data_IF_689355335322
#
_entry.id   IF_689355335322
#
_cell.length_a   1.000
_cell.length_b   1.000
_cell.length_c   1.000
_cell.angle_alpha   90.00
_cell.angle_beta   90.00
_cell.angle_gamma   90.00
#
_symmetry.space_group_name_H-M   'P 1'
#
loop_
_entity.id
_entity.type
_entity.pdbx_description
1 polymer ?
#
# COMPACT_ATOMS: atom_id res chain seq x y z
N UNK A 1 28.80 10.82 -5.00
CA UNK A 1 27.79 11.32 -4.52
C UNK A 1 27.02 10.77 -2.84
N UNK A 2 25.87 11.86 -2.70
CA UNK A 2 25.90 11.48 -1.10
C UNK A 2 24.53 12.03 -0.91
N UNK A 3 23.80 11.49 -0.17
CA UNK A 3 21.84 11.96 0.64
C UNK A 3 22.37 12.48 1.86
N UNK A 4 21.88 13.61 2.45
CA UNK A 4 21.82 13.75 3.78
C UNK A 4 20.28 13.30 4.19
N UNK A 5 20.07 12.94 4.60
CA UNK A 5 18.38 12.58 5.79
C UNK A 5 18.67 13.28 7.03
N UNK A 6 18.10 14.21 6.77
CA UNK A 6 17.31 15.21 8.15
C UNK A 6 16.50 14.80 8.94
N UNK A 7 16.49 14.71 9.84
CA UNK A 7 15.47 13.90 11.07
C UNK A 7 14.53 14.54 11.79
N UNK A 8 13.22 14.63 11.96
CA UNK A 8 13.01 15.65 12.92
C UNK A 8 11.77 14.79 13.36
N UNK A 9 11.26 15.19 14.44
CA UNK A 9 10.31 15.04 15.29
C UNK A 9 9.66 15.86 15.88
N UNK A 10 8.77 16.11 15.08
CA UNK A 10 7.07 17.38 15.46
C UNK A 10 6.10 16.66 16.25
N UNK A 11 6.50 15.63 16.63
CA UNK A 11 5.02 14.49 17.25
C UNK A 11 4.45 15.65 18.67
N UNK A 12 5.45 16.65 19.60
CA UNK A 12 4.96 17.87 20.68
C UNK A 12 4.54 16.66 21.81
N UNK A 13 4.95 15.57 21.89
CA UNK A 13 5.04 14.34 22.76
C UNK A 13 6.31 14.59 23.38
N UNK A 14 5.96 14.42 24.65
CA UNK A 14 7.22 14.94 25.95
C UNK A 14 7.54 13.70 25.94
N UNK A 15 8.78 14.01 26.32
CA UNK A 15 10.01 12.56 26.80
C UNK A 15 9.68 11.73 28.08
N UNK A 16 9.09 12.18 28.28
CA UNK A 16 8.67 11.60 29.51
C UNK A 16 6.74 10.61 29.72
N UNK A 17 6.03 10.81 28.32
CA UNK A 17 5.35 10.01 28.17
C UNK A 17 5.81 9.11 27.01
N UNK A 18 6.37 9.43 26.24
CA UNK A 18 7.17 8.95 24.31
C UNK A 18 7.93 9.48 23.87
N UNK A 19 8.72 8.41 23.03
CA UNK A 19 10.19 9.31 22.13
C UNK A 19 9.57 8.68 20.69
N UNK A 20 9.81 8.81 19.82
CA UNK A 20 10.33 8.80 18.34
C UNK A 20 11.80 8.28 18.61
N UNK A 21 11.81 7.11 17.84
CA UNK A 21 13.14 5.70 17.80
C UNK A 21 13.15 5.28 16.16
N UNK A 22 14.12 5.77 15.62
CA UNK A 22 14.32 5.14 14.48
C UNK A 22 15.55 3.89 14.72
N UNK A 23 15.35 3.22 13.58
CA UNK A 23 15.98 1.86 12.74
C UNK A 23 16.78 2.11 11.54
N UNK A 24 17.75 1.94 11.35
CA UNK A 24 17.73 2.06 9.43
C UNK A 24 18.60 1.04 9.43
N UNK A 25 18.78 0.09 8.19
CA UNK A 25 19.45 -0.51 7.65
C UNK A 25 19.76 -0.43 6.14
N UNK A 26 21.18 -0.90 5.30
CA UNK A 26 20.98 -0.74 3.88
C UNK A 26 20.82 -2.36 3.68
N UNK A 27 19.97 -2.49 2.58
CA UNK A 27 19.72 -4.22 2.17
C UNK A 27 20.69 -4.20 1.06
N UNK A 28 21.97 -4.46 1.05
CA UNK A 28 22.93 -4.73 -0.03
C UNK A 28 22.91 -5.76 -0.72
N UNK A 29 21.68 -6.55 -1.00
CA UNK A 29 21.81 -8.04 -1.39
C UNK A 29 22.68 -8.44 -1.12
N UNK A 30 23.56 -8.93 -0.42
CA UNK A 30 24.55 -9.34 -0.32
C UNK A 30 25.59 -9.34 1.12
N UNK A 31 26.19 -10.44 1.71
CA UNK A 31 26.38 -10.24 3.45
C UNK A 31 27.24 -9.10 3.50
N UNK A 32 28.18 -8.70 2.52
CA UNK A 32 29.35 -7.83 2.77
C UNK A 32 28.49 -6.02 2.74
N UNK A 33 27.32 -5.97 1.81
CA UNK A 33 26.92 -4.71 1.75
C UNK A 33 25.74 -4.68 3.24
N UNK A 34 25.41 -5.47 3.39
CA UNK A 34 24.70 -5.36 4.59
C UNK A 34 25.07 -4.28 5.89
N UNK A 35 24.74 -3.42 6.17
CA UNK A 35 24.89 -2.31 7.23
C UNK A 35 24.07 -1.89 7.96
N UNK A 36 23.78 -1.50 9.12
CA UNK A 36 22.68 -0.68 9.70
C UNK A 36 23.12 0.38 10.38
N UNK A 37 22.30 1.29 10.81
CA UNK A 37 22.35 2.73 10.97
C UNK A 37 23.09 2.76 12.46
N UNK A 38 24.09 3.51 12.71
CA UNK A 38 25.22 3.77 13.29
C UNK A 38 25.39 5.25 13.48
N UNK A 39 24.87 6.33 14.77
CA UNK A 39 24.80 7.64 14.69
C UNK A 39 24.09 7.61 13.15
N UNK A 40 25.20 8.78 12.97
CA UNK A 40 24.74 9.51 11.65
C UNK A 40 25.26 8.63 10.36
N UNK A 41 25.44 7.76 10.76
CA UNK A 41 25.87 6.78 9.32
C UNK A 41 25.75 5.41 9.39
N UNK A 42 25.89 5.09 8.30
CA UNK A 42 25.65 3.41 7.80
C UNK A 42 26.59 2.29 8.07
N UNK A 43 26.86 1.63 8.96
CA UNK A 43 28.26 0.82 9.51
C UNK A 43 28.22 -0.49 9.63
N UNK A 44 29.10 -1.26 9.39
CA UNK A 44 29.38 -2.61 9.89
C UNK A 44 29.98 -2.91 11.13
N UNK A 45 29.76 -3.77 12.30
CA UNK A 45 30.64 -3.76 13.64
C UNK A 45 32.15 -4.22 12.93
N UNK A 46 32.19 -5.11 11.71
CA UNK A 46 33.47 -5.38 10.95
C UNK A 46 33.47 -5.76 9.84
N UNK A 47 34.44 -5.80 9.29
CA UNK A 47 34.88 -6.27 7.56
C UNK A 47 34.38 -7.52 7.02
N UNK A 48 33.98 -8.35 8.04
CA UNK A 48 33.80 -10.25 8.08
C UNK A 48 32.83 -10.30 9.09
N UNK A 49 32.19 -9.85 9.44
CA UNK A 49 30.84 -9.94 10.05
C UNK A 49 29.86 -8.78 10.08
N UNK A 50 28.91 -9.68 9.71
CA UNK A 50 27.49 -8.47 9.34
C UNK A 50 26.78 -8.34 10.97
N UNK A 51 26.34 -7.00 10.42
CA UNK A 51 25.18 -7.04 12.17
C UNK A 51 24.31 -7.93 12.16
N UNK A 52 24.52 -8.37 13.57
CA UNK A 52 23.29 -9.37 14.13
C UNK A 52 22.27 -9.21 14.69
N UNK A 53 22.26 -7.85 14.81
CA UNK A 53 21.18 -7.05 14.93
C UNK A 53 20.62 -5.56 14.57
N UNK A 54 19.44 -4.78 14.54
CA UNK A 54 19.43 -3.59 13.65
C UNK A 54 19.67 -2.61 15.04
N UNK A 55 20.54 -2.08 15.72
CA UNK A 55 19.92 -0.77 16.86
C UNK A 55 18.52 0.43 16.74
N UNK A 56 17.70 0.75 17.74
CA UNK A 56 17.22 1.72 17.22
C UNK A 56 17.71 3.01 17.96
N UNK A 57 17.58 4.47 17.45
CA UNK A 57 17.84 4.79 18.18
C UNK A 57 17.04 5.91 18.57
N UNK A 58 17.35 6.94 19.40
CA UNK A 58 16.51 8.09 19.75
C UNK A 58 16.52 9.32 18.52
N UNK A 59 15.30 9.18 18.20
CA UNK A 59 15.36 10.24 16.87
C UNK A 59 16.29 11.84 16.98
N UNK A 60 15.68 11.88 18.55
CA UNK A 60 16.35 13.24 18.97
C UNK A 60 17.90 13.19 18.88
N UNK A 61 18.79 12.15 19.00
CA UNK A 61 19.92 11.96 19.05
C UNK A 61 20.74 11.57 17.76
N UNK A 62 19.82 11.03 16.20
CA UNK A 62 19.88 11.28 15.22
C UNK A 62 19.80 12.22 14.64
N UNK A 63 20.20 13.73 14.31
CA UNK A 63 19.92 14.91 13.62
C UNK A 63 19.77 14.70 12.17
N UNK A 64 20.75 13.56 11.78
CA UNK A 64 21.35 13.71 10.26
C UNK A 64 21.99 12.25 10.04
N UNK A 65 21.25 11.74 8.86
CA UNK A 65 22.02 10.45 8.32
C UNK A 65 22.29 10.85 7.13
N UNK A 66 23.85 10.13 6.65
CA UNK A 66 24.65 9.89 5.68
C UNK A 66 23.98 8.78 4.67
N UNK A 67 23.96 8.89 3.60
CA UNK A 67 24.35 7.97 2.67
C UNK A 67 24.74 8.17 1.87
N UNK A 68 25.70 7.24 1.40
CA UNK A 68 27.27 7.71 0.29
C UNK A 68 27.54 6.04 -0.01
N UNK A 69 26.78 5.11 0.52
CA UNK A 69 26.97 3.40 -0.15
C UNK A 69 25.90 3.13 -1.63
N UNK A 70 26.75 2.60 -2.19
CA UNK A 70 26.16 2.07 -3.47
C UNK A 70 24.77 1.23 -2.48
N UNK A 71 23.89 0.91 -3.12
CA UNK A 71 22.42 0.24 -2.55
C UNK A 71 21.73 -0.55 -3.82
N UNK A 72 20.64 -1.20 -3.49
CA UNK A 72 19.63 -2.09 -4.38
C UNK A 72 18.40 -1.28 -4.02
N UNK A 73 18.41 -0.48 -3.32
CA UNK A 73 17.03 0.71 -3.47
C UNK A 73 16.05 -0.34 -2.87
N UNK A 74 16.33 -1.16 -1.77
CA UNK A 74 15.11 -1.66 -0.62
C UNK A 74 15.87 -1.64 0.99
N UNK A 75 16.42 -0.12 1.18
CA UNK A 75 16.87 0.31 2.25
C UNK A 75 15.75 1.03 3.22
N UNK A 76 15.53 0.70 3.97
CA UNK A 76 14.82 1.58 5.02
C UNK A 76 15.00 2.04 5.86
N UNK A 77 14.29 3.21 6.72
CA UNK A 77 14.08 4.12 8.22
C UNK A 77 12.99 3.30 8.48
N UNK A 78 13.12 2.68 9.94
CA UNK A 78 11.69 2.65 10.29
C UNK A 78 11.64 3.39 11.86
N UNK A 79 10.71 3.82 11.47
CA UNK A 79 10.20 4.88 12.84
C UNK A 79 9.34 4.13 13.61
N UNK A 80 9.24 4.25 15.02
CA UNK A 80 8.31 4.04 15.55
C UNK A 80 8.40 4.54 16.95
N UNK A 81 7.21 5.07 17.71
CA UNK A 81 6.82 6.03 18.57
C UNK A 81 6.60 5.42 20.17
N UNK A 82 7.16 4.78 20.84
CA UNK A 82 7.40 4.44 22.07
C UNK A 82 7.52 5.36 23.66
N UNK A 83 7.17 4.84 24.63
CA UNK A 83 7.34 5.36 25.86
C UNK A 83 8.87 4.49 26.49
N UNK A 84 9.78 3.55 25.99
CA UNK A 84 10.89 3.23 26.16
C UNK A 84 11.46 2.85 24.77
N UNK A 85 13.20 2.15 25.13
CA UNK A 85 13.74 2.16 23.70
C UNK A 85 13.62 0.73 23.43
N UNK A 86 12.75 0.75 21.80
CA UNK A 86 12.76 -0.62 21.54
C UNK A 86 14.00 -1.28 21.50
N UNK A 87 13.69 -3.08 22.16
CA UNK A 87 14.66 -4.16 21.47
C UNK A 87 14.64 -3.70 20.17
N UNK A 88 16.56 -4.46 20.08
CA UNK A 88 17.20 -4.21 18.43
C UNK A 88 16.60 -5.26 18.22
N UNK A 89 16.30 -5.00 16.37
CA UNK A 89 15.67 -6.34 15.60
C UNK A 89 16.88 -7.27 15.27
N UNK A 90 16.26 -8.56 15.39
CA UNK A 90 17.41 -9.45 15.43
C UNK A 90 17.45 -9.54 13.61
N UNK A 91 18.42 -9.68 13.16
CA UNK A 91 19.14 -10.42 11.96
C UNK A 91 19.23 -11.46 11.50
N UNK A 92 18.40 -12.05 10.30
CA UNK A 92 18.69 -13.71 9.97
C UNK A 92 18.94 -13.01 8.40
N UNK A 93 19.95 -13.69 7.56
CA UNK A 93 20.54 -13.67 6.76
C UNK A 93 20.69 -12.65 5.98
N UNK A 94 21.28 -12.07 6.97
CA UNK A 94 21.30 -10.07 6.21
C UNK A 94 19.60 -9.16 6.04
N UNK A 95 18.71 -9.64 6.73
CA UNK A 95 17.76 -9.38 6.68
C UNK A 95 17.56 -9.07 8.01
N UNK A 96 16.90 -7.56 8.52
CA UNK A 96 15.98 -7.82 9.78
C UNK A 96 14.94 -8.56 10.02
N UNK A 97 14.73 -9.57 11.22
CA UNK A 97 13.41 -9.81 11.13
C UNK A 97 12.68 -8.56 11.72
N UNK A 98 11.62 -8.09 11.05
CA UNK A 98 10.83 -6.69 10.80
C UNK A 98 9.80 -7.64 11.88
N UNK A 99 8.91 -6.47 12.47
CA UNK A 99 8.03 -6.78 13.27
C UNK A 99 6.55 -7.10 12.63
N UNK A 100 5.77 -7.76 13.28
CA UNK A 100 4.52 -8.74 12.71
C UNK A 100 3.63 -7.64 12.29
N UNK A 101 3.12 -7.54 11.12
CA UNK A 101 2.55 -6.62 10.68
C UNK A 101 0.92 -6.59 11.51
N UNK A 102 0.23 -5.74 11.29
CA UNK A 102 -1.04 -5.47 12.54
C UNK A 102 -2.10 -5.73 11.17
N UNK A 103 -2.98 -6.05 11.58
CA UNK A 103 -3.27 -6.16 13.14
C UNK A 103 -2.61 -7.53 13.74
N UNK A 104 -2.87 -8.19 15.41
CA UNK A 104 -2.58 -8.55 15.87
C UNK A 104 -3.54 -9.86 16.77
N UNK A 105 -4.31 -11.17 15.61
CA UNK A 105 -5.08 -12.03 16.43
C UNK A 105 -4.81 -12.27 17.42
N UNK A 106 -3.18 -12.67 17.47
CA UNK A 106 -2.75 -13.70 19.11
C UNK A 106 -1.34 -12.35 19.25
N UNK A 107 -0.52 -13.31 20.21
CA UNK A 107 0.90 -12.14 20.64
C UNK A 107 1.48 -12.53 19.59
N UNK A 108 2.14 -11.58 18.92
CA UNK A 108 3.29 -10.98 17.33
C UNK A 108 4.43 -11.82 17.87
N UNK A 109 4.66 -12.52 16.99
CA UNK A 109 6.49 -13.45 17.03
C UNK A 109 7.22 -11.76 16.89
N UNK A 110 6.98 -11.07 16.83
CA UNK A 110 7.91 -9.68 16.91
C UNK A 110 6.97 -8.49 17.23
N UNK A 111 7.03 -8.55 18.41
CA UNK A 111 6.08 -7.32 19.20
C UNK A 111 6.68 -6.11 18.02
N UNK A 112 5.93 -4.87 18.05
CA UNK A 112 6.13 -3.30 18.09
C UNK A 112 5.94 -3.12 19.43
N UNK A 113 6.61 -2.13 19.87
CA UNK A 113 6.38 -1.20 21.50
C UNK A 113 5.76 -0.14 20.66
N UNK A 114 5.00 -0.23 19.80
CA UNK A 114 3.88 1.18 19.48
C UNK A 114 3.69 1.53 17.85
N UNK A 115 3.33 2.12 17.40
CA UNK A 115 2.47 2.66 16.28
C UNK A 115 3.93 2.96 15.33
N UNK A 116 4.27 2.38 14.71
CA UNK A 116 5.34 2.51 13.33
C UNK A 116 5.08 2.69 11.93
N UNK A 117 6.06 3.15 11.43
CA UNK A 117 5.66 3.38 9.99
C UNK A 117 7.10 3.49 8.90
N UNK A 118 7.47 3.31 8.06
CA UNK A 118 8.68 3.28 6.96
C UNK A 118 8.89 4.07 6.11
N UNK A 119 9.94 4.41 5.90
CA UNK A 119 10.52 5.16 4.63
C UNK A 119 11.66 4.13 3.53
N UNK A 120 11.07 4.27 2.49
CA UNK A 120 12.20 3.14 1.68
C UNK A 120 12.89 4.04 0.77
N UNK A 121 13.90 3.89 0.96
CA UNK A 121 15.07 4.89 0.00
C UNK A 121 15.94 3.44 -0.29
N UNK A 122 17.20 4.51 -1.34
CA UNK A 122 18.00 3.45 -2.31
C UNK A 122 19.13 5.08 -2.95
N UNK A 123 20.28 4.64 -3.02
CA UNK A 123 21.08 5.96 -3.91
C UNK A 123 20.97 5.29 -5.07
N UNK A 124 20.84 6.89 -5.96
CA UNK A 124 20.22 7.14 -7.01
C UNK A 124 19.00 5.59 -7.32
N UNK A 125 17.96 5.83 -6.08
CA UNK A 125 16.41 5.48 -6.64
C UNK A 125 15.09 6.28 -6.02
N UNK A 126 14.17 5.75 -6.39
CA UNK A 126 12.85 6.60 -5.84
C UNK A 126 13.01 6.24 -4.67
N UNK A 127 12.55 7.63 -3.90
CA UNK A 127 12.14 7.53 -2.35
C UNK A 127 10.71 7.13 -2.14
N UNK A 128 9.95 6.71 -1.25
CA UNK A 128 8.59 6.63 -0.93
C UNK A 128 8.48 6.52 0.29
N UNK A 129 6.91 6.62 0.64
CA UNK A 129 6.30 6.26 1.82
C UNK A 129 5.25 5.27 1.49
N UNK A 130 4.80 4.46 2.05
CA UNK A 130 4.10 2.98 1.87
C UNK A 130 2.85 3.01 3.09
N UNK A 131 1.91 2.91 2.80
CA UNK A 131 0.77 2.30 3.29
C UNK A 131 -0.13 1.20 2.78
N UNK A 132 0.72 0.34 2.39
CA UNK A 132 0.06 -0.87 2.03
C UNK A 132 0.18 -2.12 2.36
N UNK A 133 0.70 -2.20 4.19
CA UNK A 133 0.95 -2.61 5.15
C UNK A 133 0.21 -1.86 6.36
N UNK A 134 -0.50 -1.23 5.88
CA UNK A 134 -1.49 0.11 6.84
C UNK A 134 -0.64 1.46 6.71
N UNK A 135 -1.23 2.02 7.58
CA UNK A 135 -0.72 3.41 7.98
C UNK A 135 -0.18 3.42 9.63
N UNK A 136 0.52 3.87 9.86
CA UNK A 136 1.08 4.08 11.79
C UNK A 136 1.37 4.98 12.16
N UNK A 137 2.41 6.07 10.98
CA UNK A 137 2.85 7.43 11.57
C UNK A 137 1.83 8.57 10.47
N UNK A 138 2.36 9.64 10.82
CA UNK A 138 1.95 10.64 9.63
C UNK A 138 3.29 11.64 9.51
N UNK A 139 4.08 10.28 8.78
CA UNK A 139 5.00 10.57 8.25
C UNK A 139 5.14 11.22 6.54
N UNK A 140 6.46 12.40 6.71
CA UNK A 140 6.30 13.13 5.44
C UNK A 140 7.71 13.27 5.05
N UNK A 141 8.39 13.73 3.80
CA UNK A 141 9.70 14.09 3.68
C UNK A 141 9.61 15.36 2.44
N UNK A 142 10.61 16.04 2.41
CA UNK A 142 10.80 16.75 1.17
C UNK A 142 12.05 16.25 0.52
N UNK A 143 12.62 17.04 -0.28
CA UNK A 143 13.68 16.77 -1.05
C UNK A 143 14.25 17.92 -1.95
N UNK A 144 14.85 17.99 -1.55
CA UNK A 144 15.60 19.73 -2.16
C UNK A 144 16.00 19.37 -3.31
N UNK A 145 15.47 20.54 -4.27
CA UNK A 145 15.91 20.62 -5.53
C UNK A 145 14.54 20.02 -6.32
N UNK A 146 13.98 19.10 -5.88
CA UNK A 146 13.35 18.47 -6.75
C UNK A 146 11.57 19.20 -6.86
N UNK A 147 10.95 19.24 -8.08
CA UNK A 147 10.01 19.99 -8.14
C UNK A 147 8.52 19.96 -7.89
N UNK A 148 7.97 18.65 -6.97
CA UNK A 148 7.42 18.61 -6.55
C UNK A 148 7.91 18.75 -4.68
N UNK A 149 8.91 19.04 -4.24
CA UNK A 149 9.54 19.21 -2.96
C UNK A 149 9.34 18.64 -2.07
N UNK A 150 7.68 18.27 -1.65
CA UNK A 150 7.05 17.34 -0.50
C UNK A 150 6.28 16.38 -0.70
N UNK A 151 6.12 15.18 0.13
CA UNK A 151 5.60 13.82 0.23
C UNK A 151 4.97 13.81 1.55
N UNK A 152 4.03 12.77 1.35
CA UNK A 152 3.59 12.04 2.44
C UNK A 152 1.90 12.94 2.82
N UNK A 153 2.16 13.15 4.70
CA UNK A 153 1.29 14.04 5.22
C UNK A 153 1.17 15.22 5.40
N UNK A 154 0.55 16.16 5.23
CA UNK A 154 0.10 17.36 5.57
C UNK A 154 1.01 17.77 6.56
N UNK A 155 1.55 18.98 6.83
CA UNK A 155 2.65 19.65 7.95
C UNK A 155 1.58 19.77 9.15
N UNK A 156 0.07 20.94 8.92
CA UNK A 156 -1.07 20.93 9.84
C UNK A 156 -1.63 20.04 9.94
N UNK A 157 -1.60 19.19 9.94
CA UNK A 157 -2.23 17.31 9.96
C UNK A 157 -2.23 16.69 11.25
N UNK A 158 -2.39 16.67 12.49
CA UNK A 158 -2.10 15.78 13.87
C UNK A 158 -2.36 14.58 13.28
N UNK A 159 -1.65 13.34 13.94
CA UNK A 159 -2.29 12.11 13.82
C UNK A 159 -4.03 11.79 14.35
N UNK A 160 -3.72 12.66 15.30
CA UNK A 160 -5.32 12.69 16.34
C UNK A 160 -6.40 13.00 14.94
N UNK A 161 -6.12 14.04 14.17
CA UNK A 161 -7.32 14.39 13.66
C UNK A 161 -7.11 13.21 12.34
N UNK A 162 -6.64 12.31 12.14
CA UNK A 162 -6.38 11.79 10.66
C UNK A 162 -7.08 10.73 11.67
N UNK A 163 -7.16 9.80 13.06
CA UNK A 163 -7.92 8.83 13.86
C UNK A 163 -9.84 9.41 13.01
N UNK A 164 -9.97 10.26 13.51
CA UNK A 164 -11.24 11.55 13.68
C UNK A 164 -11.97 11.03 12.07
N UNK A 165 -10.80 11.48 11.37
CA UNK A 165 -11.26 11.70 9.53
C UNK A 165 -11.32 10.18 9.09
N UNK A 166 -10.92 9.13 9.78
CA UNK A 166 -10.88 7.94 9.18
C UNK A 166 -12.37 7.60 9.81
N UNK A 167 -12.48 7.64 10.64
CA UNK A 167 -14.15 6.90 10.84
C UNK A 167 -15.23 7.82 10.49
N UNK A 168 -15.05 9.47 10.64
CA UNK A 168 -16.07 10.00 9.45
C UNK A 168 -15.79 9.96 8.28
N UNK A 169 -15.11 9.56 7.99
CA UNK A 169 -15.00 9.55 6.14
C UNK A 169 -15.64 8.16 5.93
N UNK A 170 -15.37 6.92 6.49
CA UNK A 170 -16.18 6.14 6.32
C UNK A 170 -17.50 5.49 6.59
N UNK A 171 -18.16 6.45 7.57
CA UNK A 171 -19.46 7.06 7.95
C UNK A 171 -19.56 7.82 6.90
N UNK A 172 -19.29 8.36 6.07
CA UNK A 172 -20.10 9.25 5.20
C UNK A 172 -19.76 8.89 3.83
N UNK A 173 -18.73 7.95 3.21
CA UNK A 173 -18.85 7.29 2.38
C UNK A 173 -20.34 6.10 2.40
N UNK A 174 -20.36 5.22 3.51
CA UNK A 174 -21.43 4.57 3.95
C UNK A 174 -23.03 5.07 3.95
N UNK A 175 -22.99 6.07 3.59
CA UNK A 175 -24.14 6.74 3.28
C UNK A 175 -24.48 6.61 1.42
N UNK A 176 -23.31 6.20 0.57
CA UNK A 176 -23.58 6.07 -0.80
C UNK A 176 -23.63 4.68 -1.02
N UNK A 177 -22.51 3.91 0.23
CA UNK A 177 -22.60 2.33 0.26
C UNK A 177 -22.22 1.39 1.74
N UNK A 178 -23.20 1.17 2.11
CA UNK A 178 -23.24 0.67 3.21
C UNK A 178 -22.28 -0.16 3.68
N UNK A 179 -21.51 -1.06 2.60
CA UNK A 179 -20.87 -1.82 2.81
C UNK A 179 -19.61 -1.59 3.27
N UNK A 180 -19.45 -0.20 3.19
CA UNK A 180 -18.12 0.55 3.41
C UNK A 180 -17.93 0.73 4.75
N UNK A 181 -18.66 0.32 5.90
CA UNK A 181 -18.93 0.53 6.94
C UNK A 181 -18.03 -1.01 7.83
N UNK A 182 -17.71 -2.17 6.95
CA UNK A 182 -16.44 -3.21 6.75
C UNK A 182 -15.40 -2.67 7.43
N UNK A 183 -14.95 -1.22 6.40
CA UNK A 183 -13.17 -0.54 7.01
C UNK A 183 -13.64 -0.04 8.11
N UNK A 184 -14.61 0.11 8.85
CA UNK A 184 -14.14 0.77 9.92
C UNK A 184 -13.08 0.26 11.10
N UNK A 185 -13.33 -0.78 11.66
CA UNK A 185 -12.62 -1.59 12.56
C UNK A 185 -11.28 -1.48 11.45
N UNK A 186 -10.95 -1.56 10.99
CA UNK A 186 -9.30 -0.96 10.66
C UNK A 186 -8.39 -0.05 11.35
N UNK A 187 -9.32 1.30 11.70
CA UNK A 187 -8.99 1.54 12.74
C UNK A 187 -8.45 0.75 14.28
N UNK A 188 -7.32 0.14 14.38
CA UNK A 188 -6.89 -0.82 15.25
C UNK A 188 -6.52 0.49 16.30
N UNK A 189 -7.10 -0.09 17.30
CA UNK A 189 -7.03 0.61 18.89
C UNK A 189 -6.95 -0.23 20.00
N UNK A 190 -7.33 -2.05 20.14
CA UNK A 190 -7.91 -2.59 20.64
C UNK A 190 -7.82 -3.73 20.35
N UNK A 191 -7.91 -4.77 20.99
CA UNK A 191 -7.68 -6.42 20.59
C UNK A 191 -8.78 -6.99 19.30
N UNK A 192 -7.81 -7.42 18.74
CA UNK A 192 -9.15 -7.98 17.46
C UNK A 192 -10.38 -8.79 18.03
N UNK A 193 -9.98 -9.71 19.29
CA UNK A 193 -11.09 -10.55 19.98
C UNK A 193 -10.60 -10.03 21.52
N UNK A 194 -12.34 -10.26 21.60
CA UNK A 194 -11.96 -9.91 23.34
C UNK A 194 -11.61 -10.74 24.37
N UNK A 195 -10.45 -10.49 24.89
CA UNK A 195 -9.37 -10.96 25.66
C UNK A 195 -8.22 -11.06 24.81
N UNK A 196 -8.25 -10.95 23.60
CA UNK A 196 -6.67 -10.88 22.32
C UNK A 196 -5.71 -10.02 22.83
N UNK A 197 -4.73 -10.18 22.22
CA UNK A 197 -3.46 -9.39 22.71
C UNK A 197 -3.99 -7.74 22.08
N UNK A 198 -3.32 -6.31 23.52
CA UNK A 198 -3.70 -5.46 23.01
C UNK A 198 -2.45 -4.65 22.99
N UNK A 199 -2.83 -3.97 21.37
CA UNK A 199 -1.92 -2.67 21.06
C UNK A 199 -1.13 -2.30 21.96
N UNK A 200 0.53 -1.70 22.11
CA UNK A 200 0.82 -0.84 23.09
C UNK A 200 0.20 0.40 21.81
N UNK A 201 -0.85 1.17 22.40
CA UNK A 201 -1.21 2.76 22.47
C UNK A 201 -0.44 3.70 22.75
N UNK A 202 -0.47 5.13 22.53
CA UNK A 202 0.51 5.84 23.19
C UNK A 202 -0.22 7.06 23.16
N UNK A 203 -0.97 7.41 24.38
CA UNK A 203 -2.03 8.52 24.30
C UNK A 203 -3.57 8.80 23.54
N UNK A 204 -4.00 7.17 24.09
CA UNK A 204 -5.03 6.70 23.71
C UNK A 204 -5.35 6.69 22.16
N UNK A 205 -4.05 7.27 21.60
CA UNK A 205 -4.56 7.33 20.06
C UNK A 205 -4.44 5.74 19.67
N UNK A 206 -5.02 5.55 18.23
CA UNK A 206 -4.76 4.31 17.27
C UNK A 206 -3.56 3.43 17.48
N UNK A 207 -3.47 2.30 16.88
CA UNK A 207 -2.20 1.92 16.60
C UNK A 207 -2.00 1.98 15.40
N UNK A 208 -3.03 1.49 14.44
CA UNK A 208 -2.83 1.52 12.73
C UNK A 208 -3.83 1.50 12.52
N UNK A 209 -4.20 2.40 11.45
CA UNK A 209 -4.65 2.03 10.28
C UNK A 209 -4.70 1.02 9.39
N UNK A 210 -5.23 -0.26 9.55
CA UNK A 210 -4.84 -1.34 9.17
C UNK A 210 -5.17 -1.88 7.89
N UNK A 211 -4.50 -1.90 7.04
CA UNK A 211 -4.69 -2.67 5.64
C UNK A 211 -5.43 -3.74 5.98
N UNK A 212 -6.74 -3.84 4.87
CA UNK A 212 -7.97 -4.62 4.80
C UNK A 212 -6.91 -6.21 4.14
N UNK A 213 -5.80 -6.26 3.54
CA UNK A 213 -5.40 -7.76 3.63
C UNK A 213 -5.47 -8.16 4.50
N UNK A 214 -3.99 -7.42 5.29
CA UNK A 214 -3.55 -7.92 6.84
C UNK A 214 -4.48 -8.24 7.71
N UNK A 215 -5.52 -7.39 7.92
CA UNK A 215 -6.78 -7.88 8.70
C UNK A 215 -7.74 -8.90 8.22
N UNK A 216 -7.76 -9.21 7.16
CA UNK A 216 -8.30 -10.69 6.55
C UNK A 216 -7.63 -11.82 6.71
N UNK A 217 -6.02 -11.49 6.91
CA UNK A 217 -4.93 -12.66 6.86
C UNK A 217 -4.99 -13.07 7.93
N UNK A 218 -4.86 -12.15 9.68
CA UNK A 218 -4.77 -11.98 10.59
C UNK A 218 -6.09 -12.92 10.98
N UNK A 219 -7.21 -11.80 10.83
CA UNK A 219 -8.59 -12.71 11.27
C UNK A 219 -9.17 -14.23 11.09
N UNK A 220 -8.39 -14.53 9.77
CA UNK A 220 -8.85 -15.64 8.94
C UNK A 220 -7.62 -16.97 9.36
N UNK A 221 -6.57 -16.49 9.76
CA UNK A 221 -5.08 -17.49 10.38
C UNK A 221 -4.74 -17.66 8.61
N UNK A 222 -4.39 -16.57 8.21
CA UNK A 222 -3.50 -16.67 6.86
C UNK A 222 -4.43 -17.08 5.60
N UNK A 223 -5.68 -16.81 5.58
CA UNK A 223 -6.41 -17.83 4.63
C UNK A 223 -6.58 -18.68 4.42
N UNK A 224 -6.26 -19.74 5.72
CA UNK A 224 -6.68 -20.84 6.14
C UNK A 224 -7.46 -21.45 6.57
N UNK A 225 -8.84 -20.27 7.48
CA UNK A 225 -9.86 -20.82 8.29
C UNK A 225 -10.86 -20.03 7.58
N UNK A 226 -11.87 -19.83 8.54
CA UNK A 226 -12.88 -19.24 7.86
C UNK A 226 -12.93 -17.50 9.12
N UNK A 227 -13.94 -16.59 8.75
CA UNK A 227 -14.14 -15.27 9.19
C UNK A 227 -15.61 -14.81 8.73
N UNK A 228 -16.03 -14.63 10.06
CA UNK A 228 -17.43 -13.50 9.50
C UNK A 228 -17.11 -12.26 9.86
N UNK A 229 -15.93 -11.63 9.36
CA UNK A 229 -15.70 -10.25 9.00
C UNK A 229 -16.43 -9.84 7.69
N UNK A 230 -17.23 -9.10 7.77
CA UNK A 230 -17.55 -8.30 6.40
C UNK A 230 -16.76 -8.08 5.36
N UNK A 231 -15.46 -8.00 5.62
CA UNK A 231 -14.60 -7.40 4.39
C UNK A 231 -14.55 -8.64 3.57
N UNK A 232 -14.58 -9.92 4.21
CA UNK A 232 -14.34 -11.08 3.62
C UNK A 232 -15.68 -11.54 2.08
N UNK A 233 -16.72 -11.21 1.92
CA UNK A 233 -17.69 -10.81 0.95
C UNK A 233 -17.64 -9.28 0.63
N UNK A 234 -16.71 -8.57 1.04
CA UNK A 234 -16.94 -7.03 -0.14
C UNK A 234 -17.12 -7.01 -1.16
N UNK A 235 -15.90 -8.22 -1.88
CA UNK A 235 -15.78 -8.08 -3.60
C UNK A 235 -16.60 -9.32 -4.40
N UNK A 236 -17.64 -9.59 -3.42
CA UNK A 236 -18.79 -10.95 -4.32
C UNK A 236 -18.92 -10.36 -5.22
N UNK A 237 -20.21 -9.31 -5.35
CA UNK A 237 -20.75 -9.09 -6.16
C UNK A 237 -20.09 -8.15 -7.62
N UNK A 238 -18.78 -7.60 -7.02
CA UNK A 238 -18.23 -6.72 -8.25
C UNK A 238 -17.57 -7.91 -9.07
N UNK A 239 -16.97 -9.08 -8.73
CA UNK A 239 -16.36 -9.77 -9.35
C UNK A 239 -17.27 -10.57 -10.53
N UNK A 240 -18.80 -11.31 -9.26
CA UNK A 240 -19.24 -11.66 -10.05
C UNK A 240 -20.22 -11.03 -11.39
N UNK A 241 -20.32 -9.65 -11.18
CA UNK A 241 -20.44 -8.61 -12.45
C UNK A 241 -19.56 -8.34 -13.37
N UNK A 242 -17.97 -8.69 -12.96
CA UNK A 242 -16.81 -8.09 -13.80
C UNK A 242 -16.48 -9.73 -14.48
N UNK A 243 -16.40 -10.67 -14.31
CA UNK A 243 -16.24 -11.92 -14.82
C UNK A 243 -17.86 -12.58 -15.25
N UNK A 244 -18.97 -11.69 -15.44
CA UNK A 244 -19.86 -12.53 -16.31
C UNK A 244 -19.35 -13.14 -17.82
N UNK A 245 -20.01 -13.91 -18.01
CA UNK A 245 -20.37 -14.63 -19.09
C UNK A 245 -20.52 -13.59 -20.79
N UNK A 246 -19.45 -13.33 -21.20
CA UNK A 246 -19.62 -12.99 -22.57
C UNK A 246 -19.06 -11.32 -22.16
N UNK A 247 -18.72 -11.03 -21.01
CA UNK A 247 -18.49 -9.58 -20.81
C UNK A 247 -16.61 -9.25 -21.48
N UNK A 248 -16.62 -8.31 -21.92
CA UNK A 248 -15.17 -8.23 -23.11
C UNK A 248 -14.28 -6.85 -22.69
N UNK A 249 -12.87 -7.32 -22.84
CA UNK A 249 -11.83 -6.72 -22.18
C UNK A 249 -10.95 -6.09 -23.81
N UNK A 250 -10.42 -4.70 -23.28
CA UNK A 250 -9.59 -4.43 -24.40
C UNK A 250 -8.61 -3.76 -23.51
N UNK A 251 -7.37 -4.11 -23.41
CA UNK A 251 -6.71 -3.52 -22.65
C UNK A 251 -5.28 -2.86 -22.82
N UNK A 252 -4.93 -1.77 -23.12
CA UNK A 252 -3.42 -1.47 -24.05
C UNK A 252 -2.50 -1.53 -22.95
N UNK A 253 -1.59 -2.34 -22.96
CA UNK A 253 -0.33 -2.27 -22.54
C UNK A 253 1.05 -1.40 -22.62
N UNK A 254 0.94 -0.14 -23.88
CA UNK A 254 1.66 0.72 -24.88
C UNK A 254 1.06 1.59 -24.63
N UNK A 255 1.83 2.56 -25.35
CA UNK A 255 1.35 4.12 -25.51
C UNK A 255 0.68 4.23 -26.58
N UNK A 256 -0.20 5.26 -26.68
CA UNK A 256 -1.26 6.19 -27.88
C UNK A 256 -0.65 5.95 -29.00
N UNK A 257 0.99 5.95 -29.48
CA UNK A 257 1.51 6.22 -30.48
C UNK A 257 2.02 4.51 -30.90
N UNK A 258 1.52 4.05 -30.06
CA UNK A 258 2.24 2.41 -29.81
C UNK A 258 1.53 1.34 -29.25
N UNK A 259 0.46 0.99 -29.53
CA UNK A 259 -0.28 0.15 -29.22
C UNK A 259 -0.07 -1.31 -29.20
N UNK A 260 -0.03 -1.85 -28.09
CA UNK A 260 0.23 -3.44 -27.15
C UNK A 260 -1.64 -3.66 -26.43
N UNK A 261 -1.59 -4.17 -27.24
CA UNK A 261 -3.65 -4.43 -27.42
C UNK A 261 -3.40 -5.92 -26.82
N UNK A 262 -4.42 -5.98 -26.03
CA UNK A 262 -5.01 -7.59 -25.16
C UNK A 262 -6.31 -7.39 -25.28
N UNK A 263 -7.38 -8.56 -25.81
CA UNK A 263 -8.93 -8.20 -26.18
C UNK A 263 -9.26 -9.95 -25.94
N UNK A 264 -10.23 -9.81 -25.61
CA UNK A 264 -10.90 -11.19 -25.10
C UNK A 264 -12.33 -10.89 -24.85
N UNK A 265 -12.79 -11.89 -24.37
CA UNK A 265 -13.77 -12.02 -23.28
C UNK A 265 -13.97 -13.31 -22.12
N UNK A 266 -14.70 -12.53 -21.28
CA UNK A 266 -14.71 -13.41 -20.28
C UNK A 266 -16.21 -14.65 -20.91
N UNK A 267 -15.26 -15.85 -20.33
CA UNK A 267 -15.95 -17.23 -20.98
C UNK A 267 -15.81 -18.10 -19.83
N UNK A 268 -16.75 -19.87 -19.74
CA UNK A 268 -15.97 -20.88 -19.25
C UNK A 268 -14.70 -21.26 -19.26
N UNK A 269 -13.92 -21.39 -18.39
CA UNK A 269 -12.61 -22.22 -18.48
C UNK A 269 -12.43 -23.13 -17.66
N UNK A 270 -11.46 -24.11 -17.77
CA UNK A 270 -10.89 -25.00 -16.84
C UNK A 270 -9.55 -23.89 -15.99
N UNK A 271 -9.99 -23.72 -14.40
CA UNK A 271 -8.72 -23.05 -13.85
C UNK A 271 -7.65 -24.57 -14.30
N UNK A 272 -6.33 -23.88 -13.77
CA UNK A 272 -5.31 -24.69 -14.10
C UNK A 272 -4.59 -25.59 -13.47
N UNK A 273 -4.82 -25.37 -11.70
CA UNK A 273 -4.47 -25.43 -10.83
C UNK A 273 -5.50 -26.34 -10.05
N UNK A 274 -6.70 -26.28 -10.33
CA UNK A 274 -7.90 -26.81 -9.34
C UNK A 274 -8.82 -27.90 -10.01
N UNK A 275 -8.27 -27.75 -12.00
CA UNK A 275 -8.99 -28.70 -12.91
C UNK A 275 -10.39 -27.98 -13.11
N UNK A 276 -10.85 -27.39 -11.84
CA UNK A 276 -12.49 -26.56 -11.72
C UNK A 276 -12.91 -25.82 -13.15
N UNK A 277 -14.05 -25.84 -13.28
CA UNK A 277 -14.79 -24.96 -14.57
C UNK A 277 -15.09 -23.43 -13.91
N UNK A 278 -14.63 -22.59 -14.45
CA UNK A 278 -14.89 -21.57 -13.39
C UNK A 278 -15.07 -20.13 -14.78
N UNK A 279 -15.93 -19.46 -14.64
CA UNK A 279 -15.56 -18.01 -15.53
C UNK A 279 -13.86 -17.26 -15.58
N UNK A 280 -13.75 -17.19 -16.72
CA UNK A 280 -12.70 -16.14 -16.96
C UNK A 280 -12.19 -15.72 -17.77
N UNK A 281 -11.36 -14.82 -18.15
CA UNK A 281 -11.21 -14.31 -19.34
C UNK A 281 -10.18 -14.67 -19.97
N UNK A 282 -10.03 -14.60 -21.66
CA UNK A 282 -9.22 -15.76 -22.07
C UNK A 282 -8.36 -14.01 -23.65
N UNK A 283 -7.48 -13.62 -22.69
CA UNK A 283 -7.11 -12.02 -23.58
C UNK A 283 -5.98 -12.26 -24.55
N UNK A 284 -6.04 -12.45 -25.61
CA UNK A 284 -5.15 -13.14 -26.69
C UNK A 284 -4.54 -11.44 -27.24
N UNK A 285 -3.17 -11.18 -27.08
CA UNK A 285 -2.42 -10.13 -28.01
C UNK A 285 -1.30 -10.78 -28.96
N UNK A 286 -0.06 -9.67 -29.29
CA UNK A 286 1.06 -9.53 -29.69
C UNK A 286 2.13 -10.98 -28.73
N UNK A 287 2.01 -11.00 -27.49
CA UNK A 287 2.96 -12.18 -26.55
C UNK A 287 1.80 -13.35 -26.72
N UNK A 288 0.64 -13.37 -27.07
CA UNK A 288 0.23 -14.56 -26.77
C UNK A 288 -0.78 -14.61 -26.03
N UNK A 289 -1.87 -15.80 -25.61
CA UNK A 289 -3.30 -15.68 -25.31
C UNK A 289 -2.80 -15.71 -23.13
N UNK A 290 -3.37 -15.30 -22.65
CA UNK A 290 -3.52 -15.06 -21.07
C UNK A 290 -4.65 -15.26 -20.29
N UNK A 291 -4.86 -15.88 -19.40
CA UNK A 291 -5.99 -16.20 -18.72
C UNK A 291 -6.36 -15.82 -17.37
N UNK A 292 -7.57 -15.13 -16.86
CA UNK A 292 -7.83 -14.58 -15.60
C UNK A 292 -8.88 -14.98 -14.94
N UNK A 293 -8.89 -15.65 -13.94
CA UNK A 293 -10.17 -16.60 -13.08
C UNK A 293 -10.60 -16.17 -12.47
N UNK A 294 -11.84 -15.85 -11.99
CA UNK A 294 -12.69 -15.27 -11.05
C UNK A 294 -12.32 -16.47 -9.94
N UNK A 295 -12.52 -15.94 -8.83
CA UNK A 295 -11.49 -16.55 -7.80
C UNK A 295 -13.26 -17.12 -6.95
N UNK A 296 -13.43 -17.94 -6.01
CA UNK A 296 -14.41 -18.53 -4.88
C UNK A 296 -15.01 -17.18 -4.31
N UNK A 297 -16.19 -17.24 -4.46
CA UNK A 297 -16.75 -16.36 -3.31
C UNK A 297 -16.47 -16.33 -1.90
N UNK A 298 -16.67 -15.04 -1.55
CA UNK A 298 -16.31 -15.06 0.34
C UNK A 298 -14.91 -14.85 0.04
N UNK A 299 -14.02 -15.39 1.19
CA UNK A 299 -12.55 -15.02 1.62
C UNK A 299 -11.56 -14.81 0.68
N UNK A 300 -11.63 -15.92 -0.57
CA UNK A 300 -11.16 -15.91 -1.94
C UNK A 300 -10.98 -14.47 -2.48
N UNK A 301 -12.45 -14.37 -2.77
CA UNK A 301 -12.83 -13.13 -3.49
C UNK A 301 -12.00 -11.58 -2.76
N UNK A 302 -12.22 -11.65 -2.09
CA UNK A 302 -11.32 -10.62 -0.94
C UNK A 302 -9.42 -10.40 -0.96
N UNK A 303 -9.09 -11.83 -0.72
CA UNK A 303 -7.74 -12.16 -0.95
C UNK A 303 -7.41 -11.94 -2.52
N UNK A 304 -8.23 -12.09 -3.52
CA UNK A 304 -8.08 -11.89 -5.10
C UNK A 304 -7.49 -10.03 -5.24
N UNK A 305 -8.71 -9.58 -4.62
CA UNK A 305 -8.10 -8.22 -4.40
C UNK A 305 -7.41 -7.16 -3.43
N UNK A 306 -7.20 -7.60 -2.50
CA UNK A 306 -6.72 -7.24 -1.21
C UNK A 306 -4.96 -7.77 -1.13
N UNK A 307 -5.16 -8.62 -1.74
CA UNK A 307 -3.25 -9.02 -1.36
C UNK A 307 -2.54 -9.13 -2.44
N UNK A 308 -3.29 -9.01 -3.71
CA UNK A 308 -2.79 -9.25 -5.39
C UNK A 308 -1.38 -9.30 -4.98
N UNK A 309 -1.48 -11.05 -4.76
CA UNK A 309 -0.27 -11.95 -4.68
C UNK A 309 0.03 -12.93 -6.27
N UNK A 310 0.50 -12.79 -6.78
CA UNK A 310 1.02 -13.77 -7.26
C UNK A 310 0.83 -15.92 -7.15
N UNK A 311 -0.21 -16.16 -7.61
CA UNK A 311 0.56 -17.74 -7.02
C UNK A 311 -0.55 -18.65 -7.86
N UNK A 312 -0.10 -20.00 -7.73
CA UNK A 312 -0.90 -20.81 -8.66
C UNK A 312 -2.74 -20.78 -7.80
N UNK A 313 -2.75 -20.56 -7.04
CA UNK A 313 -4.45 -20.15 -6.32
C UNK A 313 -5.15 -19.40 -7.16
N UNK A 314 -5.16 -17.90 -6.90
CA UNK A 314 -5.63 -16.95 -7.36
C UNK A 314 -5.30 -16.07 -8.76
N UNK A 315 -3.80 -16.75 -9.62
CA UNK A 315 -3.29 -15.85 -10.21
C UNK A 315 -2.12 -16.77 -10.93
N UNK A 316 -3.01 -18.03 -11.43
CA UNK A 316 -1.80 -19.10 -12.11
C UNK A 316 -1.07 -18.59 -13.33
N UNK A 317 -1.36 -17.49 -14.02
CA UNK A 317 -0.34 -16.81 -15.47
C UNK A 317 0.93 -16.16 -14.80
N UNK A 318 0.95 -15.98 -13.24
CA UNK A 318 2.24 -15.72 -13.18
C UNK A 318 2.70 -14.29 -12.92
N UNK A 319 3.35 -13.52 -12.34
CA UNK A 319 4.25 -12.36 -12.80
C UNK A 319 5.15 -11.99 -14.08
N UNK A 320 5.06 -12.90 -15.01
CA UNK A 320 6.11 -13.22 -15.88
C UNK A 320 5.63 -12.05 -17.34
N UNK A 321 6.04 -11.61 -18.19
CA UNK A 321 5.82 -11.04 -19.31
C UNK A 321 4.49 -9.90 -19.03
N UNK A 322 3.60 -9.60 -20.36
CA UNK A 322 2.46 -9.55 -20.25
C UNK A 322 1.45 -9.63 -19.48
N UNK A 323 1.71 -10.89 -18.96
CA UNK A 323 0.52 -11.74 -18.20
C UNK A 323 0.01 -11.12 -17.03
N UNK A 324 1.81 -10.94 -15.84
CA UNK A 324 2.01 -9.89 -14.58
C UNK A 324 1.27 -8.32 -15.20
N UNK A 325 1.67 -7.67 -16.20
CA UNK A 325 1.13 -6.19 -16.29
C UNK A 325 -0.64 -6.14 -16.16
N UNK A 326 -1.12 -7.32 -17.56
CA UNK A 326 -2.39 -7.17 -17.34
C UNK A 326 -3.48 -7.45 -16.10
N UNK A 327 -2.37 -8.20 -15.46
CA UNK A 327 -2.82 -8.47 -13.88
C UNK A 327 -2.72 -7.06 -13.12
N UNK A 328 -1.79 -6.49 -13.20
CA UNK A 328 -2.19 -4.96 -12.15
C UNK A 328 -3.14 -4.20 -12.77
N UNK A 329 -3.06 -4.04 -13.88
CA UNK A 329 -4.18 -3.30 -14.69
C UNK A 329 -5.50 -3.58 -14.01
N UNK A 330 -5.90 -5.16 -13.92
CA UNK A 330 -7.04 -5.50 -13.65
C UNK A 330 -7.30 -5.01 -11.83
N UNK A 331 -6.53 -5.16 -11.24
CA UNK A 331 -6.30 -4.99 -9.70
C UNK A 331 -6.19 -3.86 -9.42
N UNK A 332 -5.51 -2.95 -9.83
CA UNK A 332 -5.78 -1.20 -9.91
C UNK A 332 -7.10 -0.92 -10.03
N UNK A 333 -7.69 -1.56 -11.19
CA UNK A 333 -9.07 -0.88 -11.61
C UNK A 333 -10.17 -1.40 -10.89
N UNK A 334 -10.06 -2.64 -10.05
CA UNK A 334 -11.14 -2.79 -9.14
C UNK A 334 -10.27 -2.02 -7.91
N UNK A 335 -9.01 -1.91 -7.41
CA UNK A 335 -9.09 -0.72 -6.21
C UNK A 335 -9.60 0.70 -6.49
N UNK A 336 -9.42 1.30 -7.32
CA UNK A 336 -10.21 2.35 -7.72
C UNK A 336 -11.23 2.44 -8.14
N UNK A 337 -12.26 1.17 -8.02
CA UNK A 337 -13.72 1.41 -8.65
C UNK A 337 -13.88 1.67 -9.76
N UNK A 338 -13.04 0.96 -11.20
CA UNK A 338 -13.26 1.47 -12.41
C UNK A 338 -13.66 0.15 -13.38
N UNK A 339 -13.21 -1.10 -12.91
CA UNK A 339 -12.83 -2.16 -13.41
C UNK A 339 -14.46 -2.03 -14.34
N UNK A 340 -15.74 -1.82 -13.54
CA UNK A 340 -16.56 -2.52 -14.23
C UNK A 340 -17.08 -1.07 -15.54
N UNK A 341 -16.17 0.11 -15.12
CA UNK A 341 -16.55 0.91 -16.42
C UNK A 341 -15.91 0.43 -18.13
N UNK A 342 -14.46 -0.14 -17.43
CA UNK A 342 -13.80 -0.51 -18.72
C UNK A 342 -14.34 -2.16 -19.07
N UNK A 343 -15.30 -2.81 -18.74
CA UNK A 343 -16.50 -3.88 -19.55
C UNK A 343 -17.29 -3.69 -20.32
N UNK A 344 -17.08 -4.17 -21.41
CA UNK A 344 -18.16 -4.22 -22.49
C UNK A 344 -18.76 -5.35 -22.29
N UNK A 345 -20.44 -4.93 -21.55
CA UNK A 345 -21.51 -6.06 -21.42
C UNK A 345 -21.79 -7.02 -23.05
N UNK A 346 -21.88 -8.05 -22.92
CA UNK A 346 -22.45 -8.89 -23.83
C UNK A 346 -23.50 -8.70 -24.55
N UNK A 347 -23.90 -7.74 -24.02
CA UNK A 347 -25.52 -7.13 -24.73
C UNK A 347 -25.38 -5.92 -25.84
N UNK A 348 -23.62 -5.33 -25.56
CA UNK A 348 -24.03 -3.70 -26.43
C UNK A 348 -22.62 -3.99 -27.86
N UNK A 349 -23.94 -3.85 -28.73
CA UNK A 349 -23.34 -4.11 -30.30
C UNK A 349 -22.49 -2.55 -30.83
N UNK A 350 -22.22 -1.91 -29.99
CA UNK A 350 -21.52 -0.82 -30.39
C UNK A 350 -19.75 -1.22 -30.88
N UNK A 351 -19.48 -0.70 -31.99
CA UNK A 351 -18.23 -0.69 -32.18
C UNK A 351 -16.95 -0.47 -31.68
N UNK A 352 -16.31 -1.28 -31.10
CA UNK A 352 -14.90 -1.55 -29.93
C UNK A 352 -14.21 -0.01 -30.47
N UNK A 353 -13.99 0.94 -29.76
CA UNK A 353 -12.66 1.77 -29.79
C UNK A 353 -11.27 0.87 -29.23
N UNK A 354 -10.25 0.20 -29.96
CA UNK A 354 -9.32 -0.22 -29.53
C UNK A 354 -8.77 0.19 -27.98
N UNK A 355 -8.81 -0.53 -27.00
CA UNK A 355 -8.28 -0.24 -25.69
C UNK A 355 -8.91 0.47 -24.81
N UNK A 356 -10.27 0.41 -25.22
CA UNK A 356 -11.42 0.87 -24.25
C UNK A 356 -11.42 0.31 -23.21
N UNK A 357 -10.87 -0.63 -22.47
CA UNK A 357 -10.70 -1.09 -20.64
C UNK A 357 -9.87 0.18 -20.32
N UNK A 358 -8.76 0.25 -21.15
CA UNK A 358 -7.80 1.25 -20.04
C UNK A 358 -7.83 2.34 -20.51
N UNK A 359 -8.77 3.19 -21.59
CA UNK A 359 -9.06 4.23 -21.80
C UNK A 359 -10.00 4.61 -20.12
N UNK A 360 -10.83 3.72 -19.93
CA UNK A 360 -12.09 3.79 -18.91
C UNK A 360 -11.23 3.76 -17.06
N UNK A 361 -10.03 2.82 -17.35
CA UNK A 361 -9.43 2.21 -16.24
C UNK A 361 -8.54 3.54 -15.93
N UNK A 362 -7.87 4.38 -16.62
CA UNK A 362 -7.10 5.38 -16.37
C UNK A 362 -7.73 6.96 -16.61
N UNK A 363 -8.85 6.86 -16.35
CA UNK A 363 -9.45 8.24 -16.64
C UNK A 363 -9.45 8.45 -14.77
N UNK A 364 -8.98 8.95 -14.09
CA UNK A 364 -8.49 9.14 -13.13
C UNK A 364 -9.16 10.19 -12.27
N UNK A 365 -10.06 11.10 -13.23
CA UNK A 365 -11.40 11.55 -12.99
C UNK A 365 -12.77 10.66 -12.32
N UNK A 366 -12.66 9.77 -12.59
CA UNK A 366 -13.61 8.22 -12.52
C UNK A 366 -12.91 7.79 -10.98
N UNK A 367 -11.91 7.23 -10.68
CA UNK A 367 -11.63 7.03 -9.72
C UNK A 367 -11.98 7.32 -8.01
N UNK A 368 -12.95 6.21 -7.56
CA UNK A 368 -13.14 6.21 -6.19
C UNK A 368 -14.28 6.93 -6.07
N UNK A 369 -15.15 7.31 -7.46
CA UNK A 369 -16.08 7.78 -7.15
C UNK A 369 -17.61 7.53 -6.06
N UNK A 370 -18.63 7.99 -5.52
CA UNK A 370 -19.43 7.59 -4.67
C UNK A 370 -20.02 6.57 -5.21
N UNK A 371 -20.81 5.91 -4.29
CA UNK A 371 -21.46 4.76 -4.60
C UNK A 371 -20.89 3.36 -5.85
N UNK A 372 -19.74 3.62 -6.14
CA UNK A 372 -18.98 2.76 -6.88
C UNK A 372 -17.97 1.67 -5.58
N UNK A 373 -17.98 0.66 -5.59
CA UNK A 373 -16.94 -0.26 -4.87
C UNK A 373 -15.99 -0.29 -5.31
N UNK A 374 -15.41 -0.07 -4.26
CA UNK A 374 -13.74 0.38 -4.32
C UNK A 374 -12.82 0.05 -3.22
N UNK A 375 -11.56 0.10 -2.93
CA UNK A 375 -10.43 -0.23 -1.44
C UNK A 375 -10.95 1.11 -1.04
N UNK A 376 -11.75 1.38 0.37
CA UNK A 376 -12.61 2.19 0.75
C UNK A 376 -11.10 2.58 1.42
N UNK A 377 -10.37 1.71 1.97
CA UNK A 377 -9.05 2.46 2.98
C UNK A 377 -8.04 3.18 1.94
N UNK A 378 -7.64 2.75 0.62
CA UNK A 378 -6.98 3.85 -0.09
C UNK A 378 -7.42 4.90 -0.61
N UNK A 379 -8.87 4.98 -0.51
CA UNK A 379 -9.73 5.96 -1.14
C UNK A 379 -9.47 7.07 -0.26
N UNK A 380 -9.77 6.68 1.01
CA UNK A 380 -9.44 7.38 2.29
C UNK A 380 -7.96 8.29 2.09
N UNK A 381 -6.98 7.40 2.08
CA UNK A 381 -5.74 8.09 2.32
C UNK A 381 -5.63 9.05 0.70
N UNK A 382 -6.15 8.47 -0.36
CA UNK A 382 -5.76 9.51 -0.92
C UNK A 382 -7.25 11.14 -1.02
N UNK A 383 -8.21 10.98 -0.54
CA UNK A 383 -9.14 11.72 -0.90
C UNK A 383 -9.48 11.95 0.36
N UNK A 384 -9.54 11.93 1.78
CA UNK A 384 -10.06 12.37 2.90
C UNK A 384 -9.31 13.73 3.10
N UNK A 385 -10.32 14.51 3.41
CA UNK A 385 -9.91 15.84 4.07
C UNK A 385 -9.73 15.65 5.59
N UNK A 386 -9.31 16.62 6.40
CA UNK A 386 -9.21 16.68 7.80
C UNK A 386 -10.68 16.18 8.28
N UNK A 387 -11.41 16.61 8.01
CA UNK A 387 -13.02 16.81 8.48
C UNK A 387 -13.68 15.05 7.99
N UNK A 388 -12.77 14.31 7.63
CA UNK A 388 -13.60 12.76 7.11
C UNK A 388 -14.63 12.76 5.47
N UNK A 389 -14.27 14.01 5.08
CA UNK A 389 -15.22 14.22 3.68
C UNK A 389 -14.23 14.01 2.49
N UNK A 390 -14.31 13.47 1.23
CA UNK A 390 -13.61 13.54 -0.05
C UNK A 390 -13.35 14.80 -0.81
N UNK A 391 -12.33 14.96 -0.24
CA UNK A 391 -11.72 16.44 -0.54
C UNK A 391 -12.00 17.16 -2.09
N UNK A 392 -12.45 16.12 -3.18
CA UNK A 392 -13.22 16.77 -4.30
C UNK A 392 -14.69 17.05 -4.22
N UNK A 393 -15.18 17.13 -3.12
CA UNK A 393 -16.56 17.70 -2.59
C UNK A 393 -16.66 18.70 -1.82
N UNK A 394 -15.54 18.53 -1.10
CA UNK A 394 -15.25 19.53 0.08
C UNK A 394 -14.95 20.68 -0.81
N UNK A 395 -14.05 20.50 -1.60
CA UNK A 395 -12.84 21.72 -1.98
C UNK A 395 -11.74 21.84 -0.96
N UNK A 396 -11.85 21.43 0.46
CA UNK A 396 -10.85 21.15 1.27
C UNK A 396 -9.61 20.25 0.49
N UNK A 397 -8.23 20.65 0.80
CA UNK A 397 -6.71 19.49 0.75
C UNK A 397 -7.27 18.37 1.45
N UNK A 398 -6.79 17.31 0.79
CA UNK A 398 -6.75 16.10 1.59
C UNK A 398 -5.67 16.24 2.46
N UNK A 399 -5.72 14.80 3.19
CA UNK A 399 -4.33 14.65 4.31
C UNK A 399 -3.29 14.29 3.70
N UNK A 400 -3.13 13.84 2.72
CA UNK A 400 -2.09 12.69 2.02
C UNK A 400 -1.68 14.41 1.02
N UNK A 401 -0.48 14.58 1.03
CA UNK A 401 -0.40 15.55 -0.34
C UNK A 401 -0.25 15.62 -1.67
N UNK A 402 -1.13 16.14 -2.79
CA UNK A 402 -1.75 15.59 -4.05
C UNK A 402 -2.13 14.49 -4.32
N UNK A 403 -2.90 13.95 -3.33
CA UNK A 403 -3.83 12.61 -3.20
C UNK A 403 -2.60 11.67 -3.95
N UNK A 404 -1.45 11.63 -3.02
CA UNK A 404 0.15 10.39 -3.51
C UNK A 404 -0.35 9.90 -2.55
N UNK A 405 -0.39 8.70 -2.31
CA UNK A 405 -0.22 7.58 -1.68
C UNK A 405 -0.09 5.90 -1.74
N UNK A 406 0.68 5.06 -1.47
CA UNK A 406 0.59 3.95 -1.85
C UNK A 406 -0.08 3.18 -0.85
N UNK A 407 -1.86 3.41 -1.54
CA UNK A 407 -2.93 2.61 -0.63
C UNK A 407 -3.09 1.36 -0.70
N UNK A 408 -2.62 0.43 -1.92
CA UNK A 408 -2.04 -1.15 -2.11
C UNK A 408 -1.51 -1.41 -2.90
N UNK A 409 -0.89 -2.46 -3.20
CA UNK A 409 0.76 -2.74 -3.38
C UNK A 409 0.84 -2.09 -5.44
N UNK A 410 -0.24 -2.33 -6.12
CA UNK A 410 -0.41 -2.17 -7.51
C UNK A 410 -0.55 -0.68 -7.76
N UNK A 411 -0.89 0.35 -6.73
CA UNK A 411 -1.09 1.79 -6.86
C UNK A 411 0.21 2.70 -7.16
N UNK A 412 0.37 2.24 -8.66
CA UNK A 412 1.31 2.98 -9.39
C UNK A 412 0.65 3.69 -10.41
N UNK A 413 1.21 4.34 -10.91
CA UNK A 413 0.71 5.23 -12.44
C UNK A 413 1.07 3.90 -13.09
N UNK A 414 -0.91 4.81 -14.03
CA UNK A 414 -1.47 2.70 -14.62
C UNK A 414 -0.82 2.59 -15.88
N UNK A 415 -0.72 1.39 -16.24
CA UNK A 415 0.27 0.93 -17.47
C UNK A 415 -0.95 1.27 -18.51
N UNK A 416 -0.35 2.10 -19.60
CA UNK A 416 -1.11 2.29 -21.30
C UNK A 416 -0.89 3.91 -20.89
N UNK A 417 -1.99 4.66 -21.72
CA UNK A 417 -2.15 5.99 -22.16
C UNK A 417 -2.76 6.47 -20.82
N UNK A 418 -2.17 7.42 -20.13
CA UNK A 418 -2.43 7.95 -18.74
C UNK A 418 -1.87 9.93 -19.06
N UNK A 419 -2.78 10.88 -18.15
CA UNK A 419 -2.23 11.72 -18.46
C UNK A 419 -2.87 12.51 -16.75
N UNK A 420 -3.25 11.52 -16.40
CA UNK A 420 -3.43 12.00 -14.68
C UNK A 420 -1.94 12.77 -13.51
N UNK A 421 -2.70 13.05 -12.44
CA UNK A 421 -1.84 13.16 -11.33
C UNK A 421 -0.84 12.10 -11.22
N UNK A 422 0.67 12.28 -10.59
CA UNK A 422 1.07 11.55 -10.26
C UNK A 422 0.81 10.50 -9.00
N UNK A 423 0.51 8.99 -9.22
CA UNK A 423 0.24 7.82 -8.36
C UNK A 423 1.94 7.03 -7.86
N UNK A 424 2.27 6.35 -6.59
CA UNK A 424 1.74 7.21 -5.59
C UNK A 424 2.90 7.87 -5.02
N UNK A 425 2.83 8.40 -4.06
CA UNK A 425 3.80 9.11 -3.18
C UNK A 425 5.16 8.64 -3.30
N UNK A 426 5.90 9.13 -4.40
CA UNK A 426 7.28 9.00 -4.70
C UNK A 426 7.69 9.68 -5.27
N UNK A 427 9.26 10.14 -4.84
CA UNK A 427 9.92 10.92 -6.37
C UNK A 427 10.11 10.50 -7.67
N UNK A 428 9.56 11.31 -8.44
CA UNK A 428 9.44 11.45 -9.50
C UNK A 428 10.64 11.12 -10.48
N UNK A 429 12.17 11.19 -9.88
CA UNK A 429 13.35 10.99 -10.47
C UNK A 429 13.96 10.17 -9.39
N UNK A 430 15.53 9.68 -9.44
CA UNK A 430 16.05 8.71 -8.84
C UNK A 430 17.21 9.87 -7.97
N UNK A 431 16.88 9.68 -6.94
CA UNK A 431 17.35 10.90 -5.54
C UNK A 431 18.88 10.09 -5.92
N UNK A 432 20.33 10.79 -6.09
CA UNK A 432 21.72 10.29 -6.30
C UNK A 432 22.52 11.22 -4.85
N UNK A 433 21.69 12.46 -4.74
CA UNK A 433 22.52 13.62 -4.13
C UNK A 433 21.66 14.56 -3.42
N UNK A 434 22.34 15.46 -2.57
CA UNK A 434 20.65 16.15 -1.81
C UNK A 434 20.51 15.96 -0.68
N UNK A 435 19.77 16.78 -0.34
CA UNK A 435 19.03 16.77 1.14
C UNK A 435 17.46 16.24 1.24
N UNK A 436 17.48 15.60 1.61
CA UNK A 436 16.36 14.64 2.20
C UNK A 436 15.42 14.93 3.57
N UNK A 437 14.96 15.67 3.81
CA UNK A 437 14.13 16.01 5.72
C UNK A 437 13.39 15.09 5.48
N UNK A 438 12.71 14.35 6.69
CA UNK A 438 12.07 13.07 7.40
C UNK A 438 11.60 13.54 8.32
N UNK A 439 10.14 13.39 8.48
CA UNK A 439 9.65 14.26 9.45
C UNK A 439 8.19 13.00 10.23
N UNK A 440 8.50 13.09 11.54
CA UNK A 440 7.35 12.73 11.97
C UNK A 440 6.31 13.30 12.60
N UNK A 441 5.15 13.89 11.83
CA UNK A 441 4.73 14.93 12.52
C UNK A 441 3.85 14.83 13.65
N UNK A 442 2.65 15.86 13.99
CA UNK A 442 2.37 15.85 15.22
C UNK A 442 1.20 15.11 15.49
N UNK A 443 1.39 14.76 17.18
CA UNK A 443 0.71 13.89 17.32
C UNK A 443 -0.78 14.38 17.61
N UNK A 444 -0.80 15.42 18.50
CA UNK A 444 -2.71 16.05 18.67
C UNK A 444 -3.04 17.05 17.89
#
# INVERSE_FOLDING_TARGET
MSITFKLFDETGLSEKSACVWVAGWINGGSFDAFKVLDAEQFSRPSATTPPSSVPFQKLSDVSQVILSDVTNGDDRLLFVVSTAEPDALTTTNNNPIQFTQYPFANVPSIASPGPFDVFEFGLNAQLNLTAVSGFGLNLRFTVQDEPLQEYGVRSDVSRAQIAKAFEKFIRNEAKSDIRVLAFKDLLYSAPLTPGGYQPPVIDDQFFAICDPNDWLASSSGNYQGTTNDPLSTYWDETLAEFFKLGNRLSINLGSSAALRLYEGSCKMLTHPTTNAGTLGFSLSGPQGTYQYFKPESGLQSSQYVFQQSFGAGLTPAGPADDAGLLQDCIWEALCRGVAQNGVQEASETTSLNAGFSTEKWNDWTQWYKAGKICHSYSKFLHYSDVDGTDSRLSGKPSIFLRNAVYGFSMDENPIGPYDGPEVPSKTRSNISSGTVNITVGAWN
#
